data_IF_728095065995
#
_entry.id   IF_728095065995
#
_cell.length_a   1.000
_cell.length_b   1.000
_cell.length_c   1.000
_cell.angle_alpha   90.00
_cell.angle_beta   90.00
_cell.angle_gamma   90.00
#
_symmetry.space_group_name_H-M   'P 1'
#
loop_
_entity.id
_entity.type
_entity.pdbx_description
1 polymer ?
#
# COMPACT_ATOMS: atom_id res chain seq x y z
N UNK A 1 13.09 -5.93 -2.70
CA UNK A 1 13.54 -7.49 -2.42
C UNK A 1 12.25 -7.62 -1.29
N UNK A 2 10.91 -7.88 -1.63
CA UNK A 2 9.99 -8.31 -0.65
C UNK A 2 10.77 -9.56 -0.01
N UNK A 3 11.36 -10.25 0.35
CA UNK A 3 12.43 -10.89 1.10
C UNK A 3 13.26 -10.32 2.15
N UNK A 4 13.55 -9.30 1.97
CA UNK A 4 14.61 -8.24 2.69
C UNK A 4 13.74 -7.60 3.37
N UNK A 5 12.70 -7.29 2.94
CA UNK A 5 11.55 -6.36 4.27
C UNK A 5 10.68 -6.97 4.62
N UNK A 6 10.59 -8.14 4.73
CA UNK A 6 9.92 -9.04 5.55
C UNK A 6 10.91 -9.81 6.76
N UNK A 7 12.23 -10.04 6.27
CA UNK A 7 13.13 -10.41 6.88
C UNK A 7 13.58 -9.26 8.19
N UNK A 8 13.12 -7.67 7.47
CA UNK A 8 13.75 -6.66 8.84
C UNK A 8 13.19 -6.99 9.54
N UNK A 9 11.52 -7.06 9.08
CA UNK A 9 10.03 -7.16 10.04
C UNK A 9 10.11 -8.03 10.96
N UNK A 10 10.52 -9.21 10.68
CA UNK A 10 10.75 -10.29 11.34
C UNK A 10 11.41 -10.46 12.72
N UNK A 11 12.66 -9.99 11.67
CA UNK A 11 13.94 -10.09 12.45
C UNK A 11 13.51 -8.62 13.86
N UNK A 12 13.27 -7.46 13.59
CA UNK A 12 12.80 -7.13 14.55
C UNK A 12 11.97 -7.19 15.32
N UNK A 13 10.98 -7.98 15.14
CA UNK A 13 10.23 -8.85 15.53
C UNK A 13 10.11 -9.93 16.52
N UNK A 14 10.70 -11.22 16.13
CA UNK A 14 11.86 -12.18 17.05
C UNK A 14 11.71 -11.98 18.07
N UNK A 15 11.55 -10.77 18.55
CA UNK A 15 12.10 -10.25 20.10
C UNK A 15 10.47 -10.18 21.36
N UNK A 16 9.35 -10.64 20.46
CA UNK A 16 8.63 -10.21 21.35
C UNK A 16 6.95 -11.25 20.70
N UNK A 17 6.81 -12.26 21.49
CA UNK A 17 6.09 -12.92 21.93
C UNK A 17 4.72 -13.66 21.42
N UNK A 18 3.84 -14.49 21.12
CA UNK A 18 2.81 -15.27 20.68
C UNK A 18 1.73 -14.54 20.04
N UNK A 19 1.48 -13.46 20.77
CA UNK A 19 0.29 -11.99 20.11
C UNK A 19 0.54 -12.15 18.93
N UNK A 20 1.98 -11.80 18.04
CA UNK A 20 2.68 -11.18 17.08
C UNK A 20 2.20 -12.03 15.49
N UNK A 21 2.25 -13.25 15.77
CA UNK A 21 1.98 -13.80 14.64
C UNK A 21 0.93 -13.89 14.20
N UNK A 22 -0.36 -13.80 15.28
CA UNK A 22 -1.32 -13.46 14.11
C UNK A 22 -1.55 -12.21 13.68
N UNK A 23 -0.93 -11.74 14.35
CA UNK A 23 -1.26 -9.46 13.18
C UNK A 23 -0.48 -9.86 12.23
N UNK A 24 0.46 -10.77 12.10
CA UNK A 24 1.64 -10.95 10.53
C UNK A 24 0.73 -11.55 10.07
N UNK A 25 0.32 -13.03 10.55
CA UNK A 25 -0.92 -13.84 9.45
C UNK A 25 -1.69 -12.54 8.74
N UNK A 26 -2.47 -12.11 9.50
CA UNK A 26 -3.61 -11.13 9.16
C UNK A 26 -2.76 -10.41 7.94
N UNK A 27 -1.47 -9.59 8.52
CA UNK A 27 -1.17 -8.76 7.24
C UNK A 27 -1.14 -9.43 5.95
N UNK A 28 0.07 -10.59 6.11
CA UNK A 28 0.32 -11.40 4.90
C UNK A 28 -1.24 -12.40 4.06
N UNK A 29 -2.46 -12.81 4.86
CA UNK A 29 -3.25 -12.57 4.02
C UNK A 29 -3.92 -11.83 3.36
N UNK A 30 -4.08 -10.31 4.42
CA UNK A 30 -4.80 -9.20 3.45
C UNK A 30 -3.77 -8.75 2.28
N UNK A 31 -2.41 -8.93 2.30
CA UNK A 31 -1.47 -8.73 0.92
C UNK A 31 -1.41 -9.23 0.00
N UNK A 32 -2.12 -10.94 0.16
CA UNK A 32 -2.57 -12.03 -0.72
C UNK A 32 -3.79 -11.89 -1.38
N UNK A 33 -5.20 -10.98 -0.26
CA UNK A 33 -5.98 -10.80 -0.88
C UNK A 33 -6.05 -9.36 -1.93
N UNK A 34 -5.54 -8.59 -1.40
CA UNK A 34 -5.01 -7.54 -2.12
C UNK A 34 -4.44 -7.43 -3.36
N UNK A 35 -3.65 -8.61 -3.59
CA UNK A 35 -3.04 -8.52 -5.04
C UNK A 35 -3.81 -8.77 -5.56
N UNK A 36 -5.17 -9.49 -5.65
CA UNK A 36 -6.23 -10.10 -6.45
C UNK A 36 -7.20 -8.76 -6.64
N UNK A 37 -7.59 -8.20 -5.87
CA UNK A 37 -8.55 -7.13 -5.23
C UNK A 37 -7.94 -6.20 -6.59
N UNK A 38 -6.29 -5.44 -6.49
CA UNK A 38 -5.94 -4.69 -6.96
C UNK A 38 -5.45 -5.06 -8.52
N UNK A 39 -5.39 -6.00 -8.72
CA UNK A 39 -5.17 -6.59 -10.12
C UNK A 39 -6.68 -6.64 -10.75
N UNK A 40 -7.61 -6.72 -10.11
CA UNK A 40 -9.13 -6.59 -10.47
C UNK A 40 -9.80 -5.17 -11.15
N UNK A 41 -9.63 -3.89 -9.47
CA UNK A 41 -9.75 -3.17 -10.03
C UNK A 41 -9.00 -2.05 -11.25
N UNK A 42 -7.91 -2.67 -11.13
CA UNK A 42 -7.02 -1.93 -11.99
C UNK A 42 -6.81 -2.18 -13.74
N UNK A 43 -7.06 -3.79 -14.04
CA UNK A 43 -6.65 -4.14 -14.74
C UNK A 43 -5.11 -4.58 -15.56
N UNK A 44 -4.43 -3.85 -14.37
CA UNK A 44 -2.60 -3.05 -14.84
C UNK A 44 -2.01 -4.66 -14.70
N UNK A 45 -0.95 -4.44 -15.38
CA UNK A 45 0.35 -5.25 -15.07
C UNK A 45 1.42 -4.66 -14.20
N UNK A 46 0.88 -3.52 -13.77
CA UNK A 46 1.56 -2.66 -12.68
C UNK A 46 1.21 -2.54 -11.08
N UNK A 47 -0.08 -3.42 -11.06
CA UNK A 47 -1.07 -3.69 -9.97
C UNK A 47 -0.13 -4.18 -8.87
N UNK A 48 0.70 -5.16 -9.15
CA UNK A 48 1.43 -5.76 -7.83
C UNK A 48 2.29 -4.64 -7.68
N UNK A 49 3.20 -3.95 -8.10
CA UNK A 49 4.14 -2.99 -7.66
C UNK A 49 3.58 -2.31 -6.75
N UNK A 50 2.51 -1.71 -7.76
CA UNK A 50 1.56 -0.26 -6.70
C UNK A 50 1.44 -1.21 -5.44
N UNK A 51 0.81 -2.10 -5.26
CA UNK A 51 0.64 -2.68 -3.97
C UNK A 51 1.65 -2.92 -2.92
N UNK A 52 2.94 -3.39 -3.72
CA UNK A 52 4.04 -3.10 -2.96
C UNK A 52 4.62 -1.72 -2.48
N UNK A 53 4.27 -0.95 -3.06
CA UNK A 53 4.58 0.29 -2.59
C UNK A 53 3.69 1.05 -1.62
N UNK A 54 2.76 0.45 -1.62
CA UNK A 54 1.66 0.77 -0.96
C UNK A 54 1.80 0.18 0.20
N UNK A 55 2.03 -0.94 0.28
CA UNK A 55 2.51 -2.26 1.35
C UNK A 55 3.74 -1.63 2.45
N UNK A 56 4.42 -0.89 1.69
CA UNK A 56 5.63 -0.37 2.50
C UNK A 56 5.50 1.03 2.54
N UNK A 57 4.60 1.59 2.58
CA UNK A 57 4.28 2.93 2.59
C UNK A 57 3.00 3.19 2.80
N UNK A 58 1.97 2.94 3.67
CA UNK A 58 0.72 3.04 3.55
C UNK A 58 0.06 4.48 3.54
N UNK A 59 0.50 5.36 3.93
CA UNK A 59 0.50 6.89 3.62
C UNK A 59 1.47 7.46 2.79
N UNK A 60 0.76 7.78 1.95
CA UNK A 60 1.56 8.48 0.71
C UNK A 60 1.22 10.01 0.00
N UNK A 61 1.70 10.52 -0.73
CA UNK A 61 1.36 11.20 -1.44
C UNK A 61 1.65 10.85 -2.95
N UNK A 62 0.47 11.11 -3.63
CA UNK A 62 0.25 10.86 -5.47
C UNK A 62 1.51 10.64 -6.22
N UNK A 63 1.53 11.81 -6.01
CA UNK A 63 3.25 12.13 -6.86
C UNK A 63 4.30 11.14 -6.23
N UNK A 64 4.83 11.28 -4.92
CA UNK A 64 5.61 10.60 -4.56
C UNK A 64 5.50 9.27 -4.72
N UNK A 65 4.42 8.32 -4.78
CA UNK A 65 4.30 7.19 -5.56
C UNK A 65 4.68 6.95 -6.58
N UNK A 66 4.30 8.25 -7.87
CA UNK A 66 4.38 8.11 -9.23
C UNK A 66 6.18 8.60 -9.54
N UNK A 67 6.27 8.86 -8.72
CA UNK A 67 7.82 9.32 -9.04
C UNK A 67 8.48 7.51 -8.63
N UNK A 68 8.36 6.84 -7.55
CA UNK A 68 8.69 6.33 -7.50
C UNK A 68 8.47 4.97 -8.00
N UNK A 69 7.56 4.50 -8.44
CA UNK A 69 6.82 3.76 -9.53
C UNK A 69 7.47 4.05 -11.16
N UNK A 70 8.09 5.33 -11.02
CA UNK A 70 8.86 5.66 -12.30
C UNK A 70 10.39 5.30 -12.15
N UNK A 71 10.90 5.75 -11.43
CA UNK A 71 12.28 5.18 -10.95
C UNK A 71 12.20 3.80 -10.78
N UNK A 72 11.54 2.85 -10.07
CA UNK A 72 12.04 1.30 -9.76
C UNK A 72 11.32 0.50 -10.68
N UNK A 73 10.50 0.83 -12.06
CA UNK A 73 9.47 0.09 -12.56
C UNK A 73 9.47 0.90 -13.99
N UNK A 74 9.89 2.05 -14.21
CA UNK A 74 9.52 2.42 -15.33
C UNK A 74 8.12 2.74 -15.63
N UNK A 75 7.25 2.99 -14.44
CA UNK A 75 6.00 3.15 -14.83
C UNK A 75 5.64 4.58 -15.44
N UNK A 76 5.00 4.54 -16.30
CA UNK A 76 4.53 6.30 -16.72
C UNK A 76 3.45 6.82 -15.34
N UNK A 77 4.18 8.06 -14.87
CA UNK A 77 3.77 8.73 -13.67
C UNK A 77 1.98 9.11 -14.09
N UNK A 78 1.82 9.21 -14.95
CA UNK A 78 0.29 9.65 -15.32
C UNK A 78 -0.37 7.87 -15.34
N UNK A 79 -0.05 7.32 -15.51
CA UNK A 79 -0.67 5.40 -15.22
C UNK A 79 -0.40 5.27 -14.00
N UNK A 80 0.47 5.72 -13.20
CA UNK A 80 0.25 5.26 -11.60
C UNK A 80 -1.14 6.16 -11.06
N UNK A 81 -1.14 7.17 -11.47
CA UNK A 81 -2.37 8.32 -10.75
C UNK A 81 -3.67 8.22 -11.12
N UNK A 82 -3.56 7.41 -12.66
CA UNK A 82 -5.19 6.68 -13.06
C UNK A 82 -5.15 5.53 -12.15
N UNK A 83 -4.30 4.49 -11.64
CA UNK A 83 -4.37 3.48 -11.21
C UNK A 83 -4.58 3.73 -9.85
N UNK A 84 -4.18 5.00 -9.24
CA UNK A 84 -4.34 5.06 -7.68
C UNK A 84 -5.43 5.85 -7.81
N UNK A 85 -6.29 6.57 -8.67
CA UNK A 85 -7.56 6.96 -8.50
C UNK A 85 -8.37 5.83 -8.67
N UNK A 86 -8.42 4.80 -9.67
CA UNK A 86 -9.56 3.64 -9.71
C UNK A 86 -9.67 3.01 -8.37
N UNK A 87 -8.15 3.05 -7.71
CA UNK A 87 -8.47 2.16 -6.33
C UNK A 87 -8.75 3.57 -5.17
N UNK A 88 -8.76 4.71 -5.32
CA UNK A 88 -9.82 5.61 -4.26
C UNK A 88 -11.09 5.45 -4.53
N UNK A 89 -11.77 5.50 -5.95
CA UNK A 89 -13.02 5.33 -5.91
C UNK A 89 -13.60 3.89 -5.81
N UNK A 90 -12.75 2.69 -5.53
CA UNK A 90 -13.24 1.41 -5.23
C UNK A 90 -13.20 1.46 -3.19
N UNK A 91 -12.73 2.75 -2.56
CA UNK A 91 -12.63 2.40 -1.35
C UNK A 91 -11.21 1.60 -0.57
N UNK A 92 -10.48 1.04 -1.75
CA UNK A 92 -9.71 0.44 -1.11
C UNK A 92 -8.54 1.80 -0.53
N UNK A 93 -8.16 2.52 -1.29
CA UNK A 93 -7.50 4.03 -0.78
C UNK A 93 -8.51 5.01 -0.66
N UNK A 94 -8.20 5.88 1.11
CA UNK A 94 -8.86 7.01 1.18
C UNK A 94 -7.60 8.15 1.21
N UNK A 95 -8.66 8.71 0.87
CA UNK A 95 -7.78 10.37 0.81
C UNK A 95 -8.08 11.11 2.57
N UNK A 96 -6.46 10.98 3.14
CA UNK A 96 -6.61 11.88 3.82
C UNK A 96 -6.56 13.32 3.74
N UNK A 97 -5.50 14.00 2.85
CA UNK A 97 -6.28 15.18 2.05
C UNK A 97 -6.12 15.29 0.88
N UNK A 98 -7.14 15.92 0.50
CA UNK A 98 -7.16 16.47 -0.98
C UNK A 98 -6.02 16.96 -1.63
N UNK A 99 -5.85 17.03 -2.74
CA UNK A 99 -5.21 17.67 -3.27
C UNK A 99 -5.50 19.14 -3.45
N UNK A 100 -4.79 20.42 -3.62
CA UNK A 100 -4.90 21.63 -3.77
C UNK A 100 -3.69 22.42 -4.57
N UNK A 101 -4.17 22.97 -5.52
CA UNK A 101 -3.57 23.87 -6.26
C UNK A 101 -2.02 22.66 -6.87
N UNK A 102 -1.28 23.02 -6.78
CA UNK A 102 0.74 22.18 -6.73
C UNK A 102 0.79 21.06 -5.67
N UNK A 103 -0.21 20.98 -4.88
CA UNK A 103 0.14 20.44 -3.84
C UNK A 103 -1.10 18.95 -4.23
N UNK A 104 -0.08 17.60 -4.36
CA UNK A 104 -0.33 16.49 -4.19
C UNK A 104 -1.52 15.79 -3.46
N UNK A 105 -2.37 15.11 -3.64
CA UNK A 105 -3.07 14.79 -2.73
C UNK A 105 -2.71 13.36 -1.20
N UNK A 106 -2.66 13.61 -0.24
CA UNK A 106 -2.30 12.46 0.73
C UNK A 106 -3.42 11.35 1.08
N UNK A 107 -2.96 9.75 0.26
CA UNK A 107 -3.88 8.72 0.46
C UNK A 107 -3.10 7.86 1.43
N UNK A 108 -4.13 6.94 2.08
CA UNK A 108 -3.77 5.72 3.11
C UNK A 108 -4.36 4.76 2.39
N UNK A 109 -4.33 3.68 3.06
CA UNK A 109 -4.52 2.17 3.14
C UNK A 109 -5.37 1.90 4.49
N UNK A 110 -6.55 2.12 4.61
CA UNK A 110 -6.96 1.94 6.17
C UNK A 110 -7.12 0.96 6.62
N UNK A 111 -6.97 -0.33 5.66
CA UNK A 111 -7.21 -1.64 6.12
C UNK A 111 -5.47 -2.33 6.40
N UNK A 112 -4.35 -1.71 6.20
CA UNK A 112 -3.29 -2.17 6.72
C UNK A 112 -2.99 -1.02 7.76
N UNK A 113 -3.53 0.13 7.99
CA UNK A 113 -3.10 1.01 9.07
C UNK A 113 -3.91 0.45 9.82
N UNK A 114 -5.05 -0.10 10.53
CA UNK A 114 -6.28 -0.40 11.39
C UNK A 114 -5.40 -1.89 11.80
N UNK A 115 -5.19 -2.65 10.78
CA UNK A 115 -4.71 -4.47 11.03
C UNK A 115 -2.86 -3.92 11.80
N UNK A 116 -2.15 -2.78 11.35
CA UNK A 116 -1.14 -3.34 12.05
C UNK A 116 -1.20 -2.32 13.53
N UNK A 117 -2.30 -1.45 14.01
CA UNK A 117 -2.13 -0.82 14.95
C UNK A 117 -3.04 -1.56 15.95
N UNK A 118 -4.13 -2.54 15.30
CA UNK A 118 -4.57 -3.54 16.08
C UNK A 118 -5.95 -3.03 16.14
N UNK A 119 -6.21 -2.38 15.91
CA UNK A 119 -7.56 -1.01 16.30
C UNK A 119 -8.39 -0.08 14.89
N UNK A 120 -9.41 0.22 15.02
CA UNK A 120 -9.73 1.34 13.91
C UNK A 120 -9.30 2.77 14.40
N UNK A 121 -8.15 3.16 13.41
CA UNK A 121 -8.00 4.36 13.96
C UNK A 121 -8.50 5.24 12.54
N UNK A 122 -8.88 5.12 11.48
CA UNK A 122 -9.29 5.17 10.21
C UNK A 122 -10.60 5.00 10.02
#
# INVERSE_FOLDING_TARGET
DWNGWIAFFLQAIIQQSKDYSKRVKKIMTLYNDMKTSFHQVTHSQYSVYLLDAIFNKPIFKTSDCAVQLHSEHNVHKKTTLVLLRQLKETGVLRELQPSSGRRAAILCMPELINLAEGRTVL
#
